data_IF_983059963640
#
_entry.id   IF_983059963640
#
_cell.length_a   1.000
_cell.length_b   1.000
_cell.length_c   1.000
_cell.angle_alpha   90.00
_cell.angle_beta   90.00
_cell.angle_gamma   90.00
#
_symmetry.space_group_name_H-M   'P 1'
#
loop_
_entity.id
_entity.type
_entity.pdbx_description
1 polymer ?
#
# COMPACT_ATOMS: atom_id res chain seq x y z
N UNK A 1 11.57 -29.08 -38.68
CA UNK A 1 12.56 -27.41 -39.25
C UNK A 1 11.15 -26.54 -37.96
N UNK A 2 10.49 -26.63 -37.48
CA UNK A 2 9.12 -25.61 -36.26
C UNK A 2 10.24 -25.02 -35.71
N UNK A 3 10.46 -26.29 -34.58
CA UNK A 3 11.10 -26.42 -33.39
C UNK A 3 12.71 -25.25 -33.88
N UNK A 4 13.47 -25.76 -34.63
CA UNK A 4 14.59 -24.96 -34.88
C UNK A 4 14.19 -23.35 -35.18
N UNK A 5 12.83 -23.04 -36.01
CA UNK A 5 12.37 -21.65 -36.64
C UNK A 5 12.50 -20.94 -34.91
N UNK A 6 11.82 -21.50 -33.77
CA UNK A 6 11.64 -21.25 -32.57
C UNK A 6 12.75 -20.62 -31.65
N UNK A 7 13.60 -21.84 -31.69
CA UNK A 7 15.05 -21.30 -31.01
C UNK A 7 15.64 -20.42 -31.35
N UNK A 8 15.28 -20.37 -33.28
CA UNK A 8 16.44 -19.36 -33.44
C UNK A 8 16.16 -17.92 -33.07
N UNK A 9 14.36 -17.87 -33.57
CA UNK A 9 13.29 -16.46 -32.78
C UNK A 9 13.87 -16.20 -31.59
N UNK A 10 13.90 -17.57 -30.38
CA UNK A 10 14.00 -17.34 -29.48
C UNK A 10 15.63 -16.63 -29.08
N UNK A 11 16.40 -16.97 -29.96
CA UNK A 11 18.20 -16.52 -29.68
C UNK A 11 18.35 -15.05 -30.33
N UNK A 12 17.59 -14.93 -30.82
CA UNK A 12 17.87 -13.54 -31.71
C UNK A 12 17.15 -12.75 -30.76
N UNK A 13 15.81 -12.90 -29.95
CA UNK A 13 14.92 -11.99 -29.36
C UNK A 13 15.81 -11.73 -28.25
N UNK A 14 16.50 -12.62 -27.38
CA UNK A 14 17.27 -12.02 -26.13
C UNK A 14 18.54 -12.03 -26.37
N UNK A 15 19.07 -11.95 -27.55
CA UNK A 15 20.71 -11.77 -27.68
C UNK A 15 20.04 -9.43 -28.21
N UNK A 16 18.90 -9.26 -28.57
CA UNK A 16 18.22 -8.48 -28.87
C UNK A 16 18.07 -7.38 -27.16
N UNK A 17 17.47 -7.99 -26.36
CA UNK A 17 17.31 -7.72 -25.45
C UNK A 17 18.16 -7.21 -24.42
N UNK A 18 18.93 -8.62 -24.16
CA UNK A 18 20.48 -8.14 -23.62
C UNK A 18 21.35 -7.00 -23.90
N UNK A 19 21.98 -6.88 -25.35
CA UNK A 19 21.78 -5.71 -26.19
C UNK A 19 21.12 -4.66 -25.50
N UNK A 20 20.44 -4.52 -25.77
CA UNK A 20 19.60 -3.32 -25.44
C UNK A 20 19.62 -2.97 -23.77
N UNK A 21 19.14 -3.93 -22.96
CA UNK A 21 19.84 -3.80 -21.57
C UNK A 21 21.13 -3.42 -21.00
N UNK A 22 21.77 -3.53 -21.80
CA UNK A 22 23.49 -3.29 -21.80
C UNK A 22 23.65 -1.85 -21.89
N UNK A 23 23.21 -1.74 -23.63
CA UNK A 23 22.94 -0.01 -23.44
C UNK A 23 22.40 1.21 -22.45
N UNK A 24 21.39 0.63 -21.88
CA UNK A 24 20.57 1.29 -21.08
C UNK A 24 21.48 1.38 -19.93
N UNK A 25 21.86 0.75 -19.29
CA UNK A 25 23.18 0.23 -18.17
C UNK A 25 24.30 1.60 -18.55
N UNK A 26 24.45 1.58 -19.67
CA UNK A 26 25.81 2.06 -20.05
C UNK A 26 25.17 3.41 -20.28
N UNK A 27 23.77 4.11 -20.58
CA UNK A 27 23.47 5.22 -20.76
C UNK A 27 23.30 5.75 -19.45
N UNK A 28 22.36 4.90 -18.51
CA UNK A 28 22.35 5.40 -17.00
C UNK A 28 23.80 6.21 -16.47
N UNK A 29 24.65 4.97 -16.94
CA UNK A 29 25.73 5.21 -16.56
C UNK A 29 27.00 6.84 -16.74
N UNK A 30 26.45 6.23 -17.48
CA UNK A 30 26.96 8.35 -18.57
C UNK A 30 25.92 9.49 -17.79
N UNK A 31 24.65 9.12 -17.55
CA UNK A 31 23.88 10.29 -17.53
C UNK A 31 23.38 10.19 -16.15
N UNK A 32 24.27 9.70 -15.28
CA UNK A 32 24.26 10.09 -13.67
C UNK A 32 22.54 9.33 -13.08
N UNK A 33 22.26 9.30 -11.54
CA UNK A 33 21.29 8.83 -11.11
C UNK A 33 19.97 9.23 -11.38
N UNK A 34 19.50 8.82 -12.27
CA UNK A 34 17.91 9.71 -12.74
C UNK A 34 16.61 8.71 -12.24
N UNK A 35 16.78 7.71 -11.15
CA UNK A 35 15.61 7.22 -10.26
C UNK A 35 15.38 7.96 -9.48
N UNK A 36 15.09 9.38 -9.59
CA UNK A 36 14.06 9.76 -9.51
C UNK A 36 13.18 10.65 -10.46
N UNK A 37 13.02 9.89 -11.21
CA UNK A 37 12.18 9.88 -13.19
C UNK A 37 11.52 8.22 -13.09
N UNK A 38 12.37 7.45 -11.94
CA UNK A 38 11.46 6.18 -11.86
C UNK A 38 10.09 6.01 -11.57
N UNK A 39 9.07 5.73 -12.22
CA UNK A 39 7.79 5.80 -11.95
C UNK A 39 7.52 4.28 -11.59
N UNK A 40 8.25 3.38 -11.24
CA UNK A 40 7.79 2.36 -10.28
C UNK A 40 7.34 3.12 -8.63
N UNK A 41 6.34 2.28 -8.25
CA UNK A 41 5.40 2.50 -7.30
C UNK A 41 6.48 2.31 -6.07
N UNK A 42 6.89 3.53 -5.63
CA UNK A 42 7.37 3.42 -4.10
C UNK A 42 6.59 3.23 -2.77
N UNK A 43 5.29 2.98 -3.19
CA UNK A 43 4.31 2.79 -2.39
C UNK A 43 4.47 1.60 -1.68
N UNK A 44 4.42 1.70 -0.18
CA UNK A 44 4.18 0.59 0.35
C UNK A 44 3.57 0.48 1.63
N UNK A 45 2.73 -0.38 1.40
CA UNK A 45 0.92 -0.84 2.20
C UNK A 45 1.01 -0.24 3.49
N UNK A 46 2.31 -1.98 4.10
CA UNK A 46 2.51 -1.79 5.33
C UNK A 46 4.22 -1.02 5.66
N UNK A 47 4.24 -0.22 6.93
CA UNK A 47 5.60 0.50 6.99
C UNK A 47 5.97 -0.18 8.45
N UNK A 48 6.96 -1.06 8.67
CA UNK A 48 7.81 -0.70 9.83
C UNK A 48 8.06 0.38 10.22
N UNK A 49 8.09 0.43 11.31
CA UNK A 49 8.89 1.64 12.17
C UNK A 49 9.15 1.63 13.91
N UNK A 50 10.46 1.86 14.30
CA UNK A 50 11.10 1.59 15.65
C UNK A 50 10.60 0.06 16.22
N UNK A 51 11.02 -0.89 15.32
CA UNK A 51 11.14 -2.15 15.35
C UNK A 51 9.56 -2.66 15.94
N UNK A 52 8.57 -1.94 15.54
CA UNK A 52 7.46 -1.72 15.27
C UNK A 52 6.42 -3.08 13.81
N UNK A 53 5.52 -4.04 13.96
CA UNK A 53 5.33 -4.17 12.49
C UNK A 53 3.84 -4.12 12.67
N UNK A 54 3.02 -3.58 11.88
CA UNK A 54 1.67 -3.71 11.74
C UNK A 54 1.59 -5.17 11.34
N UNK A 55 0.77 -5.71 12.00
CA UNK A 55 -0.39 -6.77 12.23
C UNK A 55 -2.01 -6.73 11.17
N UNK A 56 -1.61 -7.61 10.15
CA UNK A 56 -2.86 -7.61 9.29
C UNK A 56 -3.73 -8.84 8.76
N UNK A 57 -4.18 -9.00 9.49
CA UNK A 57 -5.62 -10.26 9.43
C UNK A 57 -6.05 -10.85 8.01
N UNK A 58 -5.56 -12.18 7.22
CA UNK A 58 -5.62 -12.57 6.18
C UNK A 58 -6.98 -12.41 5.63
N UNK A 59 -7.64 -11.71 6.29
CA UNK A 59 -9.17 -11.83 5.84
C UNK A 59 -9.65 -10.28 5.52
N UNK A 60 -8.75 -9.85 5.80
CA UNK A 60 -9.40 -8.17 6.10
C UNK A 60 -9.39 -7.65 4.94
N UNK A 61 -9.85 -6.54 4.25
CA UNK A 61 -9.73 -5.88 2.89
C UNK A 61 -9.15 -4.24 3.09
N UNK A 62 -7.65 -4.59 2.66
CA UNK A 62 -6.24 -3.62 2.80
C UNK A 62 -6.90 -3.17 1.19
N UNK A 63 -6.70 -1.26 1.32
CA UNK A 63 -6.43 -0.89 -0.49
C UNK A 63 -5.13 -1.11 -0.35
N UNK A 64 -4.39 -1.16 -1.73
CA UNK A 64 -2.96 -1.35 -2.12
C UNK A 64 -2.50 0.11 -2.23
N UNK A 65 -3.41 1.33 -2.03
CA UNK A 65 -2.87 2.54 -1.89
C UNK A 65 -3.20 2.97 -0.27
N UNK A 66 -3.54 1.94 0.46
CA UNK A 66 -3.65 2.61 1.68
C UNK A 66 -2.16 2.54 2.94
N UNK A 67 -1.91 3.27 3.70
CA UNK A 67 -0.97 3.31 4.55
C UNK A 67 -0.76 3.14 6.07
N UNK A 68 -0.19 1.91 5.88
CA UNK A 68 -0.35 1.44 7.48
C UNK A 68 0.65 1.30 8.11
N UNK A 69 0.64 2.15 9.54
CA UNK A 69 2.76 2.67 9.30
C UNK A 69 2.31 2.24 11.30
N UNK A 70 3.70 1.16 11.21
CA UNK A 70 4.06 1.14 13.19
C UNK A 70 3.14 0.16 13.48
N UNK A 71 2.97 0.05 15.22
CA UNK A 71 2.16 -0.59 15.86
C UNK A 71 0.86 -0.87 15.61
N UNK A 72 0.34 -0.80 14.56
CA UNK A 72 -0.84 -0.82 14.22
C UNK A 72 -1.88 -2.30 13.58
N UNK A 73 -3.08 -2.69 14.20
CA UNK A 73 -3.20 -3.81 14.34
C UNK A 73 -4.74 -3.93 13.44
N UNK A 74 -5.10 -4.31 12.56
CA UNK A 74 -6.00 -4.77 11.47
C UNK A 74 -7.04 -6.04 11.90
N UNK A 75 -7.76 -6.33 12.71
CA UNK A 75 -8.58 -7.29 12.74
C UNK A 75 -9.28 -8.15 11.29
N UNK A 76 -10.22 -8.99 11.65
CA UNK A 76 -10.73 -10.09 10.63
C UNK A 76 -12.06 -9.21 9.87
N UNK A 77 -11.83 -9.41 8.94
CA UNK A 77 -12.99 -9.06 8.32
C UNK A 77 -12.84 -7.09 8.28
N UNK A 78 -12.19 -6.74 8.62
CA UNK A 78 -12.18 -5.13 8.68
C UNK A 78 -11.42 -4.74 7.30
N UNK A 79 -11.80 -3.32 6.94
CA UNK A 79 -12.19 -2.81 5.63
C UNK A 79 -10.91 -1.47 5.99
N UNK A 80 -10.00 -1.41 4.97
CA UNK A 80 -9.59 -0.35 5.07
C UNK A 80 -9.19 0.58 3.09
N UNK A 81 -10.35 1.73 3.84
CA UNK A 81 -10.35 2.52 2.43
C UNK A 81 -8.69 2.79 1.56
N UNK A 82 -9.09 2.91 0.17
CA UNK A 82 -8.00 3.78 -0.51
C UNK A 82 -7.37 4.74 -0.36
N UNK A 83 -6.20 5.35 -0.18
CA UNK A 83 -5.52 6.45 0.71
C UNK A 83 -5.98 6.63 2.01
N UNK A 84 -6.21 5.30 3.05
CA UNK A 84 -6.50 5.71 4.38
C UNK A 84 -5.01 5.65 4.54
N UNK A 85 -5.01 6.53 5.36
CA UNK A 85 -3.50 6.33 6.29
C UNK A 85 -3.72 5.84 7.80
N UNK A 86 -3.15 4.68 8.11
CA UNK A 86 -3.40 4.60 9.80
C UNK A 86 -2.11 4.41 10.30
N UNK A 87 -1.87 5.64 11.49
CA UNK A 87 -1.01 5.69 12.72
C UNK A 87 -0.74 4.71 13.66
N UNK A 88 0.14 3.83 13.90
CA UNK A 88 -0.35 3.03 15.08
C UNK A 88 0.51 3.82 16.02
N UNK A 89 0.14 3.74 17.40
CA UNK A 89 -0.04 2.59 18.00
C UNK A 89 -1.77 2.31 17.78
N UNK A 90 -2.11 2.19 17.30
CA UNK A 90 -3.43 2.03 16.78
C UNK A 90 -4.43 0.53 16.57
N UNK A 91 -5.38 0.24 16.99
CA UNK A 91 -6.49 -1.14 16.65
C UNK A 91 -7.69 -0.76 15.70
N UNK A 92 -7.41 -1.55 14.59
CA UNK A 92 -8.93 -1.70 14.08
C UNK A 92 -9.44 -2.22 13.94
N UNK A 93 -10.65 -2.68 14.90
CA UNK A 93 -11.88 -4.03 15.23
C UNK A 93 -12.05 -5.07 13.78
N UNK A 94 -12.57 -6.16 14.26
CA UNK A 94 -13.14 -6.62 13.70
C UNK A 94 -14.30 -6.34 13.07
N UNK A 95 -14.42 -6.57 11.45
CA UNK A 95 -15.76 -5.75 10.66
C UNK A 95 -15.31 -4.44 10.33
N UNK A 96 -14.70 -3.59 11.05
CA UNK A 96 -14.57 -2.06 11.22
C UNK A 96 -14.27 -1.71 9.84
N UNK A 97 -14.79 -0.54 9.15
CA UNK A 97 -14.84 0.01 8.47
C UNK A 97 -14.01 1.47 8.26
N UNK A 98 -12.58 1.27 7.74
CA UNK A 98 -12.48 2.81 7.46
C UNK A 98 -12.38 3.48 6.17
N UNK A 99 -13.02 4.62 6.06
CA UNK A 99 -13.22 5.00 4.58
C UNK A 99 -12.00 5.52 3.79
N UNK A 100 -12.26 6.19 2.61
CA UNK A 100 -11.28 6.35 1.59
C UNK A 100 -10.60 7.86 2.23
N UNK A 101 -9.74 8.09 1.61
CA UNK A 101 -8.53 8.86 2.56
C UNK A 101 -8.73 9.39 3.60
N UNK A 102 -9.00 8.59 4.82
CA UNK A 102 -9.04 8.65 6.52
C UNK A 102 -7.85 8.93 7.15
N UNK A 103 -7.20 9.27 7.88
CA UNK A 103 -6.54 9.51 8.71
C UNK A 103 -6.70 9.20 9.83
N UNK A 104 -6.29 8.22 10.44
CA UNK A 104 -6.66 7.38 11.68
C UNK A 104 -5.15 7.37 12.77
N UNK A 105 -5.17 8.22 14.09
CA UNK A 105 -4.95 8.67 15.01
C UNK A 105 -5.35 8.32 16.23
N UNK A 106 -6.40 7.12 16.08
CA UNK A 106 -6.76 6.71 17.48
C UNK A 106 -7.36 5.17 16.80
N UNK A 107 -7.65 4.16 17.73
CA UNK A 107 -8.39 2.76 17.81
C UNK A 107 -9.56 3.00 17.03
N UNK A 108 -10.10 2.14 16.21
CA UNK A 108 -11.41 1.89 15.45
C UNK A 108 -11.95 1.07 15.05
N UNK A 109 -13.17 0.84 16.27
CA UNK A 109 -13.60 -0.59 16.64
C UNK A 109 -14.70 -0.41 15.79
N UNK A 110 -15.27 0.71 15.35
CA UNK A 110 -16.70 1.04 14.49
C UNK A 110 -16.47 1.57 12.97
N UNK A 111 -17.09 2.30 12.90
CA UNK A 111 -16.80 2.83 11.12
C UNK A 111 -16.70 3.85 10.85
N UNK A 112 -15.78 4.66 9.90
CA UNK A 112 -15.37 6.38 9.66
C UNK A 112 -15.79 6.13 8.08
N UNK A 113 -16.20 7.23 7.41
CA UNK A 113 -16.79 8.15 6.07
C UNK A 113 -15.50 8.54 5.63
N UNK A 114 -15.73 9.00 4.36
CA UNK A 114 -14.09 8.87 3.61
C UNK A 114 -13.82 10.25 4.24
N UNK A 115 -12.76 10.18 4.36
CA UNK A 115 -11.90 11.55 4.53
C UNK A 115 -11.91 11.86 5.73
N UNK A 116 -12.33 10.96 6.62
CA UNK A 116 -12.70 11.40 8.27
C UNK A 116 -11.17 11.89 8.89
N UNK A 117 -11.00 12.04 9.91
CA UNK A 117 -9.72 12.61 10.59
C UNK A 117 -10.07 12.01 12.51
N UNK A 118 -9.52 11.02 12.45
CA UNK A 118 -9.93 9.81 13.26
C UNK A 118 -8.75 10.37 14.44
N UNK A 119 -9.43 11.16 15.74
CA UNK A 119 -8.28 11.70 16.48
C UNK A 119 -8.65 10.98 17.57
N UNK A 120 -9.91 10.44 18.02
CA UNK A 120 -10.62 9.96 18.84
C UNK A 120 -11.23 8.27 19.22
N UNK A 121 -10.95 7.43 19.57
CA UNK A 121 -11.21 6.29 19.54
C UNK A 121 -12.64 6.13 19.52
N UNK A 122 -13.18 5.49 17.77
CA UNK A 122 -14.51 4.78 17.28
C UNK A 122 -14.91 3.58 17.92
N UNK A 123 -16.06 3.79 19.18
CA UNK A 123 -16.75 2.83 19.66
C UNK A 123 -17.36 1.49 18.97
N UNK A 124 -17.42 0.57 18.70
CA UNK A 124 -17.96 -0.61 18.19
C UNK A 124 -19.56 -0.16 17.81
N UNK A 125 -19.84 -0.26 16.40
CA UNK A 125 -21.26 -0.05 15.90
C UNK A 125 -21.88 1.24 15.40
N UNK A 126 -20.74 2.20 15.75
CA UNK A 126 -20.84 3.41 16.21
C UNK A 126 -20.23 3.86 14.30
N UNK A 127 -21.36 4.72 13.62
CA UNK A 127 -20.46 5.87 12.48
C UNK A 127 -20.02 7.41 12.81
N UNK A 128 -18.65 7.60 12.14
CA UNK A 128 -18.01 9.05 12.62
C UNK A 128 -17.57 9.40 11.65
N UNK A 129 -17.72 10.83 11.19
CA UNK A 129 -17.97 11.05 9.69
C UNK A 129 -16.92 12.82 10.27
N UNK A 130 -16.36 13.42 9.42
CA UNK A 130 -15.84 14.78 9.24
C UNK A 130 -14.35 15.01 9.50
N UNK A 131 -14.12 16.47 9.84
CA UNK A 131 -12.61 16.83 9.80
C UNK A 131 -12.55 17.75 11.10
N UNK A 132 -12.03 17.11 12.59
CA UNK A 132 -11.59 16.15 13.35
C UNK A 132 -13.19 15.51 13.34
N UNK A 133 -13.11 13.82 12.95
CA UNK A 133 -14.28 13.14 12.76
C UNK A 133 -14.98 12.81 14.33
N UNK A 134 -16.52 13.08 13.99
CA UNK A 134 -17.21 12.71 14.89
C UNK A 134 -18.52 11.73 14.87
N UNK A 135 -19.36 11.87 15.80
CA UNK A 135 -20.64 10.49 15.73
C UNK A 135 -21.52 11.40 14.94
N UNK A 136 -21.68 10.36 13.81
CA UNK A 136 -23.31 10.61 13.26
C UNK A 136 -23.98 10.28 13.63
#
# INVERSE_FOLDING_TARGET
MAALATHVRHAVGKALRETGSAMERAGMALGGDQSFWDHTSRHTTTVSFADSQPCVAPDSCVAPSATIYGAASVGSKATVGAGAVVFGPSVIGDGAVVGANSVVHADVLGSCADGAVVVEPVPAGEHWAGRPAKKV
#
